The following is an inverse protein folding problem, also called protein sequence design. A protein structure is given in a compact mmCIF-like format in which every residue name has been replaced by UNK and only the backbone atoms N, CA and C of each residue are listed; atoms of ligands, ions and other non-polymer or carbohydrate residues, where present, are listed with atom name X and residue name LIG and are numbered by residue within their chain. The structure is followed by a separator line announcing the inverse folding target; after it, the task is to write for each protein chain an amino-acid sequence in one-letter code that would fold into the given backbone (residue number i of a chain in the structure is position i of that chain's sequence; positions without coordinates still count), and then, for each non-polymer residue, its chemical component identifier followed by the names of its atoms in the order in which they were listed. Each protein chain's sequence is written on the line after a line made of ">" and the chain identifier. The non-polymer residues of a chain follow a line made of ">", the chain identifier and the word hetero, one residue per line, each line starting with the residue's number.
data_IF_709068783849
#
_entry.id   IF_709068783849
#
_cell.length_a   1.000
_cell.length_b   1.000
_cell.length_c   1.000
_cell.angle_alpha   90.00
_cell.angle_beta   90.00
_cell.angle_gamma   90.00
#
_symmetry.space_group_name_H-M   'P 1'
#
loop_
_entity.id
_entity.type
_entity.pdbx_description
1 polymer ?
#
# COMPACT_ATOMS: atom_id res chain seq x y z
N UNK A 1 29.53 -21.48 5.74
CA UNK A 1 30.35 -20.73 6.46
C UNK A 1 29.81 -20.57 8.04
N UNK A 2 30.59 -21.04 8.99
CA UNK A 2 30.32 -20.93 10.62
C UNK A 2 30.63 -19.24 11.11
N UNK A 3 29.48 -18.66 11.27
CA UNK A 3 29.54 -17.76 12.30
C UNK A 3 30.57 -17.89 13.51
N UNK A 4 31.87 -17.52 13.76
CA UNK A 4 32.27 -17.85 14.73
C UNK A 4 32.24 -16.15 16.08
N UNK A 5 31.79 -15.29 15.70
CA UNK A 5 31.64 -14.05 16.97
C UNK A 5 30.24 -13.87 16.37
N UNK A 6 29.51 -13.88 17.47
CA UNK A 6 28.31 -12.70 17.56
C UNK A 6 28.98 -11.25 18.11
N UNK A 7 28.82 -10.55 16.63
CA UNK A 7 28.90 -9.16 16.61
C UNK A 7 27.85 -8.48 16.95
N UNK A 8 27.70 -7.32 17.99
CA UNK A 8 26.48 -6.16 17.89
C UNK A 8 26.25 -5.70 16.56
N UNK A 9 25.06 -5.69 16.32
CA UNK A 9 24.55 -5.01 14.96
C UNK A 9 24.79 -3.22 15.36
N UNK A 10 25.14 -2.59 14.00
CA UNK A 10 25.64 -1.16 14.21
C UNK A 10 24.32 -0.61 14.51
N UNK A 11 24.33 0.65 15.05
CA UNK A 11 23.54 1.48 15.67
C UNK A 11 22.04 1.72 14.44
N UNK A 12 22.77 2.23 13.14
CA UNK A 12 21.73 2.24 11.83
C UNK A 12 20.89 0.85 11.75
N UNK A 13 21.85 -0.35 11.72
CA UNK A 13 21.01 -1.08 11.43
C UNK A 13 19.86 -1.62 12.79
N UNK A 14 19.77 -1.32 13.90
CA UNK A 14 18.90 -1.20 14.89
C UNK A 14 17.96 -0.38 14.47
N UNK A 15 17.93 1.14 14.41
CA UNK A 15 17.29 2.52 14.00
C UNK A 15 16.00 1.88 12.50
N UNK A 16 16.65 1.16 11.47
CA UNK A 16 16.20 0.73 10.81
C UNK A 16 15.12 -0.32 10.92
N UNK A 17 15.22 -1.32 11.63
CA UNK A 17 14.61 -2.34 12.19
C UNK A 17 13.21 -1.58 13.02
N UNK A 18 13.89 -0.68 13.60
CA UNK A 18 12.43 0.25 14.52
C UNK A 18 12.06 1.11 13.34
N UNK A 19 12.49 1.36 12.38
CA UNK A 19 11.49 2.03 11.68
C UNK A 19 10.63 1.30 10.57
N UNK A 20 10.96 -0.13 10.06
CA UNK A 20 10.21 -0.98 9.32
C UNK A 20 8.85 -1.10 10.32
N UNK A 21 9.56 -1.35 11.43
CA UNK A 21 7.94 -1.91 12.49
C UNK A 21 7.07 -0.32 12.86
N UNK A 22 7.96 0.56 13.06
CA UNK A 22 6.49 1.60 12.74
C UNK A 22 6.07 2.06 11.46
N UNK A 23 6.43 1.97 10.60
CA UNK A 23 5.94 1.82 9.24
C UNK A 23 5.14 0.70 9.28
N UNK A 24 5.38 -0.57 9.70
CA UNK A 24 4.46 -1.46 9.30
C UNK A 24 3.44 -0.99 10.13
N UNK A 25 3.16 -0.70 11.45
CA UNK A 25 2.09 -0.32 12.20
C UNK A 25 1.38 0.39 11.82
N UNK A 26 1.91 1.63 10.68
CA UNK A 26 1.40 2.82 10.81
C UNK A 26 0.75 2.49 9.13
N UNK A 27 0.70 1.15 8.24
CA UNK A 27 0.17 0.93 7.21
C UNK A 27 -0.75 0.17 7.22
N UNK A 28 -0.36 -0.58 9.04
CA UNK A 28 -1.90 -1.57 9.45
C UNK A 28 -3.14 -0.53 9.98
N UNK A 29 -3.06 0.69 10.60
CA UNK A 29 -3.72 1.88 11.10
C UNK A 29 -4.39 2.29 9.79
N UNK A 30 -3.93 2.76 8.81
CA UNK A 30 -3.76 3.43 7.45
C UNK A 30 -4.80 2.11 7.07
N UNK A 31 -4.40 1.03 6.79
CA UNK A 31 -5.43 0.27 6.02
C UNK A 31 -6.73 0.12 6.87
N UNK A 32 -7.01 -0.30 8.33
CA UNK A 32 -8.05 -0.24 9.08
C UNK A 32 -8.77 0.75 8.90
N UNK A 33 -8.12 2.28 8.81
CA UNK A 33 -9.29 3.08 8.61
C UNK A 33 -9.66 3.42 7.46
N UNK A 34 -8.97 3.04 6.18
CA UNK A 34 -9.01 3.68 4.77
C UNK A 34 -9.75 3.21 3.85
N UNK A 35 -9.31 1.86 4.47
CA UNK A 35 -9.75 1.07 3.30
C UNK A 35 -11.21 -0.02 3.92
N UNK A 36 -11.82 -0.29 3.22
CA UNK A 36 -13.27 -1.50 3.12
C UNK A 36 -13.47 -2.98 3.64
N UNK A 37 -13.43 -3.59 3.86
CA UNK A 37 -13.26 -5.08 3.64
C UNK A 37 -13.43 -5.83 2.44
N UNK A 38 -13.96 -5.28 1.34
CA UNK A 38 -13.19 -4.94 -0.02
C UNK A 38 -11.96 -5.11 -0.72
N UNK A 39 -11.14 -4.18 0.07
CA UNK A 39 -9.81 -3.09 0.16
C UNK A 39 -10.06 -1.89 -1.21
N UNK A 40 -11.53 -1.74 -0.76
CA UNK A 40 -11.83 -0.37 -1.75
C UNK A 40 -11.54 1.00 -0.75
N UNK A 41 -10.72 1.41 -1.47
CA UNK A 41 -10.32 3.59 -0.81
C UNK A 41 -11.78 3.68 -0.23
N UNK A 42 -11.76 4.21 1.22
CA UNK A 42 -12.83 5.14 1.07
C UNK A 42 -11.92 6.43 0.91
N UNK A 43 -12.46 7.24 -0.31
CA UNK A 43 -11.98 8.50 -0.56
C UNK A 43 -12.51 9.55 0.22
N UNK A 44 -11.90 10.49 0.40
CA UNK A 44 -12.29 12.09 0.97
C UNK A 44 -12.41 12.85 0.06
N UNK A 45 -13.05 14.08 0.15
CA UNK A 45 -12.68 15.13 -0.62
C UNK A 45 -11.58 15.88 -0.90
N UNK A 46 -10.76 15.75 -0.21
CA UNK A 46 -9.46 16.13 -0.04
C UNK A 46 -7.99 15.17 -0.76
N UNK A 47 -8.54 14.12 -1.32
CA UNK A 47 -7.47 13.31 -1.83
C UNK A 47 -8.08 11.71 -2.18
N UNK A 48 -7.33 11.38 -3.19
CA UNK A 48 -7.85 10.24 -4.17
C UNK A 48 -9.29 10.35 -4.88
N UNK A 49 -9.52 11.30 -5.10
CA UNK A 49 -10.98 11.73 -6.05
C UNK A 49 -10.56 12.80 -7.23
N UNK A 50 -10.05 13.95 -6.59
CA UNK A 50 -9.84 14.95 -7.63
C UNK A 50 -9.24 14.83 -8.54
N UNK A 51 -7.70 14.11 -8.94
CA UNK A 51 -6.78 13.79 -9.86
C UNK A 51 -6.99 12.52 -10.30
N UNK A 52 -8.05 11.84 -10.13
CA UNK A 52 -8.41 10.35 -10.19
C UNK A 52 -8.16 9.37 -9.60
N UNK A 53 -7.90 7.51 -10.34
CA UNK A 53 -7.85 6.48 -9.64
C UNK A 53 -6.39 6.24 -9.20
N UNK A 54 -5.34 6.66 -9.91
CA UNK A 54 -4.20 7.25 -9.58
C UNK A 54 -3.31 7.58 -8.34
N UNK A 55 -4.19 8.44 -7.87
CA UNK A 55 -3.78 9.61 -6.66
C UNK A 55 -4.52 8.48 -5.69
N UNK A 56 -5.49 7.85 -5.73
CA UNK A 56 -6.08 6.72 -4.88
C UNK A 56 -4.98 5.38 -4.51
N UNK A 57 -4.60 5.15 -5.75
CA UNK A 57 -3.67 3.99 -5.03
C UNK A 57 -2.23 4.56 -4.90
N UNK A 58 -1.52 5.89 -4.72
CA UNK A 58 -0.47 6.41 -4.37
C UNK A 58 -0.06 6.02 -3.19
N UNK A 59 -0.96 6.19 -2.68
CA UNK A 59 -1.14 6.19 -0.95
C UNK A 59 -0.34 4.77 -0.18
N UNK A 60 -0.38 3.53 -1.29
CA UNK A 60 -0.05 2.44 -0.55
C UNK A 60 1.07 2.12 -1.60
N UNK A 61 1.42 2.62 -2.45
CA UNK A 61 2.68 2.27 -4.06
C UNK A 61 3.82 1.30 -3.36
N UNK A 62 4.29 2.33 -2.40
CA UNK A 62 5.76 2.44 -1.63
C UNK A 62 5.44 0.93 -0.26
N UNK A 63 3.98 0.57 -0.35
CA UNK A 63 4.20 -0.79 0.82
C UNK A 63 5.04 -2.39 0.13
N UNK A 64 5.09 -2.63 -1.15
CA UNK A 64 6.19 -3.85 -1.80
C UNK A 64 7.74 -3.34 -1.30
N UNK A 65 7.97 -1.81 -1.51
CA UNK A 65 9.43 -1.46 -0.72
C UNK A 65 9.74 -1.57 0.33
N UNK A 66 8.64 -1.51 1.30
CA UNK A 66 8.53 -1.60 3.16
C UNK A 66 9.17 -2.95 2.90
N UNK A 67 8.76 -3.74 2.19
CA UNK A 67 8.11 -5.56 2.31
C UNK A 67 9.83 -5.79 1.93
N UNK A 68 10.40 -5.62 0.95
CA UNK A 68 11.44 -5.88 0.11
C UNK A 68 12.78 -5.19 1.14
N UNK A 69 12.65 -4.48 1.84
CA UNK A 69 13.36 -3.99 3.46
C UNK A 69 13.54 -5.05 4.32
N UNK A 70 12.30 -5.51 4.32
CA UNK A 70 12.79 -6.46 5.31
C UNK A 70 11.16 -6.24 6.66
N UNK A 71 9.75 -5.24 6.01
CA UNK A 71 8.80 -5.48 7.03
C UNK A 71 7.96 -6.19 7.19
N UNK A 72 7.01 -6.48 7.61
CA UNK A 72 6.06 -7.92 7.77
C UNK A 72 5.25 -7.78 6.66
N UNK A 73 5.41 -9.32 6.76
CA UNK A 73 4.45 -9.80 5.40
C UNK A 73 3.16 -9.46 5.34
N UNK A 74 2.69 -8.85 6.24
CA UNK A 74 0.95 -8.17 6.31
C UNK A 74 1.09 -6.67 5.04
N UNK A 75 1.89 -6.38 5.34
CA UNK A 75 2.33 -5.23 4.18
C UNK A 75 1.73 -5.32 3.54
N UNK A 76 2.56 -6.58 2.31
CA UNK A 76 2.12 -6.76 1.41
C UNK A 76 0.53 -7.92 0.89
N UNK A 77 -0.02 -7.94 2.33
CA UNK A 77 -1.21 -9.05 1.86
C UNK A 77 -1.80 -7.69 1.97
N UNK A 78 -1.92 -6.85 2.53
CA UNK A 78 -2.72 -5.51 2.68
C UNK A 78 -2.24 -4.41 1.29
N UNK A 79 -1.38 -4.56 0.62
CA UNK A 79 -1.09 -3.50 -0.42
C UNK A 79 -2.12 -4.78 -1.83
N UNK A 80 -1.70 -6.00 -1.83
CA UNK A 80 -2.45 -6.58 -2.71
C UNK A 80 -3.83 -6.85 -2.64
N UNK A 81 -4.65 -6.26 -1.58
CA UNK A 81 -5.77 -6.40 -1.29
C UNK A 81 -6.17 -5.15 -1.47
N UNK A 82 -5.63 -3.93 -1.71
CA UNK A 82 -5.88 -2.35 -2.02
C UNK A 82 -5.78 -2.48 -3.46
N UNK A 83 -5.07 -2.78 -3.73
CA UNK A 83 -4.52 -2.92 -5.27
C UNK A 83 -5.69 -3.59 -5.68
N UNK A 84 -5.91 -5.37 -5.83
CA UNK A 84 -7.16 -5.88 -6.30
C UNK A 84 -8.67 -4.80 -5.95
N UNK A 85 -8.61 -4.34 -5.09
CA UNK A 85 -9.68 -3.58 -4.33
C UNK A 85 -10.03 -2.35 -5.38
N UNK A 86 -9.04 -1.64 -5.54
CA UNK A 86 -8.75 -0.40 -6.31
C UNK A 86 -9.22 -0.89 -7.71
N UNK A 87 -8.20 -1.78 -8.69
CA UNK A 87 -8.76 -1.89 -9.68
C UNK A 87 -9.87 -2.74 -9.77
N UNK A 88 -11.01 -3.32 -9.13
CA UNK A 88 -12.68 -3.48 -8.69
C UNK A 88 -13.15 -2.47 -8.92
N UNK A 89 -12.96 -1.54 -8.11
CA UNK A 89 -13.62 -0.39 -7.65
C UNK A 89 -13.93 0.83 -8.93
N UNK A 90 -12.47 1.05 -9.30
CA UNK A 90 -12.42 1.89 -10.65
C UNK A 90 -13.06 1.21 -11.68
N UNK A 91 -13.09 -0.12 -11.77
CA UNK A 91 -13.42 -0.93 -12.97
C UNK A 91 -14.72 -0.68 -13.32
N UNK A 92 -15.36 -0.59 -11.74
CA UNK A 92 -17.13 -0.54 -11.97
C UNK A 92 -17.12 0.53 -11.90
N UNK A 93 -16.79 1.93 -11.53
CA UNK A 93 -17.22 2.84 -10.92
C UNK A 93 -17.28 3.23 -12.58
N UNK A 94 -18.38 3.58 -12.97
CA UNK A 94 -19.40 3.81 -14.52
C UNK A 94 -18.93 5.76 -14.35
N UNK A 95 -18.16 5.85 -14.41
CA UNK A 95 -17.96 7.59 -13.81
C UNK A 95 -17.67 8.02 -14.86
N UNK A 96 -17.62 9.97 -14.99
CA UNK A 96 -16.82 10.73 -15.67
C UNK A 96 -15.39 10.61 -15.42
N UNK A 97 -15.02 10.03 -14.24
CA UNK A 97 -13.16 9.99 -14.04
C UNK A 97 -13.07 8.81 -14.08
N UNK A 98 -13.68 7.80 -14.48
CA UNK A 98 -12.56 6.75 -14.96
C UNK A 98 -13.14 6.29 -16.45
N UNK A 99 -13.15 6.99 -17.97
CA UNK A 99 -13.82 6.56 -18.53
C UNK A 99 -13.50 5.55 -19.33
N UNK A 100 -12.23 4.85 -19.01
CA UNK A 100 -11.64 4.13 -19.72
C UNK A 100 -11.33 2.73 -18.99
N UNK A 101 -11.88 2.31 -17.98
CA UNK A 101 -11.91 1.38 -17.47
C UNK A 101 -12.97 -0.11 -18.00
N UNK A 102 -11.97 -0.73 -18.63
CA UNK A 102 -12.83 -1.87 -18.80
C UNK A 102 -11.85 -3.15 -18.44
N UNK A 103 -12.92 -4.36 -18.12
CA UNK A 103 -11.81 -5.82 -17.94
C UNK A 103 -11.14 -5.54 -17.06
N UNK A 104 -11.14 -4.53 -15.80
CA UNK A 104 -9.74 -5.21 -15.15
C UNK A 104 -8.60 -3.91 -15.11
N UNK A 105 -8.85 -3.17 -16.82
CA UNK A 105 -8.14 -2.12 -17.06
C UNK A 105 -8.66 -0.68 -16.95
N UNK A 106 -8.32 -0.05 -15.68
CA UNK A 106 -9.04 1.07 -15.32
C UNK A 106 -8.03 1.97 -16.14
N UNK A 107 -8.41 3.22 -16.68
CA UNK A 107 -7.98 4.59 -17.11
C UNK A 107 -5.92 4.37 -16.90
N UNK A 108 -5.87 4.99 -18.34
CA UNK A 108 -4.51 5.60 -18.72
C UNK A 108 -4.73 6.56 -19.58
N UNK A 109 -3.42 7.78 -19.08
CA UNK A 109 -3.88 8.72 -20.06
C UNK A 109 -2.89 8.87 -21.17
#
# INVERSE_FOLDING_TARGET
>A
MRIQRTVSPPEWALLERQLLVANTAACREFFARYFDERGYLLCVERWGGDDGPDDAIENCNDWPILHALGADNVILQMYKKAWEGHLRQYTLAKTVEVPFARDGMYYKE
#
